data_IF_637377594773
#
_entry.id   IF_637377594773
#
_cell.length_a   1.000
_cell.length_b   1.000
_cell.length_c   1.000
_cell.angle_alpha   90.00
_cell.angle_beta   90.00
_cell.angle_gamma   90.00
#
_symmetry.space_group_name_H-M   'P 1'
#
loop_
_entity.id
_entity.type
_entity.pdbx_description
1 polymer ?
#
# COMPACT_ATOMS: atom_id res chain seq x y z
N UNK A 1 -11.48 4.80 -1.78
CA UNK A 1 -12.97 4.57 -1.07
C UNK A 1 -13.29 3.15 -0.68
N UNK A 2 -13.21 2.44 -1.70
CA UNK A 2 -13.53 1.13 -1.78
C UNK A 2 -12.38 -0.05 -0.85
N UNK A 3 -11.82 0.26 -0.48
CA UNK A 3 -10.48 -0.20 0.24
C UNK A 3 -10.65 0.06 1.45
N UNK A 4 -10.89 0.85 1.82
CA UNK A 4 -10.99 1.26 3.82
C UNK A 4 -12.09 1.61 3.92
N UNK A 5 -13.46 0.52 3.59
CA UNK A 5 -14.42 0.18 3.72
C UNK A 5 -14.50 -1.87 3.60
N UNK A 6 -13.66 -2.22 2.86
CA UNK A 6 -13.35 -3.56 3.03
C UNK A 6 -12.29 -3.44 4.64
N UNK A 7 -11.32 -2.37 4.63
CA UNK A 7 -10.30 -2.84 5.88
C UNK A 7 -11.49 -2.38 7.31
N UNK A 8 -12.35 -1.34 7.45
CA UNK A 8 -13.04 -1.31 8.26
C UNK A 8 -14.26 -2.42 8.85
N UNK A 9 -14.59 -2.80 7.61
CA UNK A 9 -15.62 -4.31 7.99
C UNK A 9 -14.27 -5.28 8.86
N UNK A 10 -13.46 -5.38 8.43
CA UNK A 10 -12.06 -6.24 8.99
C UNK A 10 -11.93 -5.79 10.47
N UNK A 11 -11.94 -4.53 10.87
CA UNK A 11 -12.06 -4.05 12.06
C UNK A 11 -13.21 -4.22 12.97
N UNK A 12 -14.45 -3.84 12.72
CA UNK A 12 -15.40 -3.99 13.59
C UNK A 12 -16.18 -5.57 13.65
N UNK A 13 -15.29 -6.53 12.79
CA UNK A 13 -15.44 -7.68 13.26
C UNK A 13 -15.32 -8.06 14.57
N UNK A 14 -15.86 -8.53 15.50
CA UNK A 14 -16.08 -9.03 16.69
C UNK A 14 -15.03 -10.23 16.70
N UNK A 15 -15.54 -11.46 15.68
CA UNK A 15 -14.78 -12.47 15.42
C UNK A 15 -13.59 -12.68 14.75
N UNK A 16 -12.74 -12.99 14.59
CA UNK A 16 -11.15 -12.69 14.41
C UNK A 16 -11.06 -13.57 13.09
N UNK A 17 -12.35 -14.15 12.46
CA UNK A 17 -12.33 -15.11 11.52
C UNK A 17 -13.62 -14.48 10.65
N UNK A 18 -13.09 -14.09 9.23
CA UNK A 18 -14.49 -13.90 8.29
C UNK A 18 -13.91 -14.60 7.29
N UNK A 19 -15.04 -14.87 6.08
CA UNK A 19 -15.00 -15.74 4.92
C UNK A 19 -15.40 -14.75 4.03
N UNK A 20 -14.73 -15.01 2.70
CA UNK A 20 -14.77 -14.02 1.56
C UNK A 20 -16.06 -13.70 1.28
N UNK A 21 -17.00 -15.01 1.27
CA UNK A 21 -18.77 -14.68 1.24
C UNK A 21 -18.96 -13.30 2.19
N UNK A 22 -18.37 -13.66 3.13
CA UNK A 22 -19.00 -12.96 4.38
C UNK A 22 -18.92 -11.22 3.84
N UNK A 23 -17.52 -11.36 3.78
CA UNK A 23 -16.43 -9.98 3.32
C UNK A 23 -17.29 -9.13 2.14
N UNK A 24 -17.62 -10.09 1.27
CA UNK A 24 -18.34 -9.41 0.01
C UNK A 24 -19.99 -9.16 0.91
N UNK A 25 -20.50 -9.40 1.31
CA UNK A 25 -22.16 -9.61 1.38
C UNK A 25 -21.90 -8.13 2.63
N UNK A 26 -20.95 -8.29 3.49
CA UNK A 26 -21.21 -6.72 4.42
C UNK A 26 -20.59 -5.55 3.60
N UNK A 27 -19.75 -5.49 2.67
CA UNK A 27 -19.39 -4.59 1.62
C UNK A 27 -19.86 -4.09 0.36
N UNK A 28 -20.78 -5.19 -0.05
CA UNK A 28 -21.22 -5.03 -1.38
C UNK A 28 -20.41 -5.10 -2.42
N UNK A 29 -19.06 -5.45 -2.61
CA UNK A 29 -18.09 -5.89 -3.31
C UNK A 29 -17.94 -7.35 -3.72
N UNK A 30 -17.79 -7.71 -5.10
CA UNK A 30 -17.53 -8.89 -5.28
C UNK A 30 -15.92 -9.51 -4.47
N UNK A 31 -15.91 -11.05 -4.61
CA UNK A 31 -15.23 -11.57 -3.73
C UNK A 31 -13.81 -11.42 -4.34
N UNK A 32 -14.02 -11.34 -5.45
CA UNK A 32 -12.76 -10.87 -6.61
C UNK A 32 -11.93 -9.79 -5.78
N UNK A 33 -12.79 -8.32 -5.49
CA UNK A 33 -12.24 -7.76 -5.03
C UNK A 33 -11.64 -7.88 -3.72
N UNK A 34 -12.36 -8.25 -2.55
CA UNK A 34 -12.67 -8.79 -1.15
C UNK A 34 -10.65 -9.58 -1.04
N UNK A 35 -10.81 -10.53 -1.93
CA UNK A 35 -9.76 -11.42 -2.04
C UNK A 35 -8.57 -10.77 -2.09
N UNK A 36 -8.26 -9.61 -3.29
CA UNK A 36 -7.41 -8.71 -3.71
C UNK A 36 -7.25 -8.12 -2.36
N UNK A 37 -7.68 -7.46 -1.68
CA UNK A 37 -7.62 -6.62 -0.58
C UNK A 37 -7.45 -7.23 1.02
N UNK A 38 -7.94 -8.73 1.06
CA UNK A 38 -7.11 -9.34 1.82
C UNK A 38 -5.58 -9.98 1.53
N UNK A 39 -5.26 -9.59 0.30
CA UNK A 39 -4.02 -10.10 -0.17
C UNK A 39 -3.03 -9.04 0.48
N UNK A 40 -3.42 -7.97 0.59
CA UNK A 40 -3.04 -6.85 0.86
C UNK A 40 -2.52 -6.83 2.07
N UNK A 41 -3.38 -7.20 3.12
CA UNK A 41 -3.48 -7.08 4.39
C UNK A 41 -2.43 -8.32 4.84
N UNK A 42 -2.88 -9.33 4.52
CA UNK A 42 -2.07 -10.31 4.42
C UNK A 42 0.10 -10.03 4.54
N UNK A 43 -0.27 -9.75 2.92
CA UNK A 43 1.39 -9.25 2.71
C UNK A 43 1.84 -8.00 3.77
N UNK A 44 0.83 -7.25 4.50
CA UNK A 44 1.09 -6.54 5.76
C UNK A 44 1.41 -7.20 6.92
N UNK A 45 1.20 -8.60 7.03
CA UNK A 45 1.04 -9.19 8.14
C UNK A 45 0.02 -9.11 9.09
N UNK A 46 -1.06 -8.26 8.30
CA UNK A 46 -2.33 -8.29 9.53
C UNK A 46 -3.59 -9.05 9.24
N UNK A 47 -3.19 -10.26 8.32
CA UNK A 47 -4.19 -10.99 8.46
C UNK A 47 -3.11 -12.64 7.81
N UNK A 48 -3.90 -13.82 8.24
CA UNK A 48 -3.68 -15.05 7.74
C UNK A 48 -4.61 -15.80 7.31
N UNK A 49 -4.53 -16.45 6.38
CA UNK A 49 -5.68 -17.67 5.76
C UNK A 49 -5.24 -18.91 6.91
N UNK A 50 -6.52 -19.56 6.93
CA UNK A 50 -6.91 -20.71 7.37
C UNK A 50 -7.98 -21.39 7.05
N UNK A 51 -7.40 -22.90 7.10
CA UNK A 51 -8.37 -23.98 6.15
C UNK A 51 -8.52 -24.56 6.65
N UNK A 52 -9.77 -24.47 8.31
CA UNK A 52 -10.33 -25.63 8.93
C UNK A 52 -12.02 -26.17 8.54
N UNK A 53 -12.13 -27.34 8.27
CA UNK A 53 -13.28 -27.98 8.40
C UNK A 53 -13.95 -27.71 7.06
N UNK A 54 -12.94 -28.06 6.13
CA UNK A 54 -13.53 -27.45 4.60
C UNK A 54 -14.22 -26.61 4.01
N UNK A 55 -13.59 -25.80 5.08
CA UNK A 55 -14.13 -23.91 5.09
C UNK A 55 -13.12 -22.64 4.86
N UNK A 56 -12.30 -21.85 4.30
CA UNK A 56 -11.27 -20.77 4.19
C UNK A 56 -12.01 -19.71 5.01
N UNK A 57 -10.77 -19.41 5.51
CA UNK A 57 -11.06 -18.35 6.49
C UNK A 57 -9.83 -17.25 6.73
N UNK A 58 -10.23 -16.30 6.96
CA UNK A 58 -9.11 -15.27 6.83
C UNK A 58 -9.04 -14.86 8.33
N UNK A 59 -7.98 -14.83 9.33
CA UNK A 59 -8.13 -14.88 10.75
C UNK A 59 -7.03 -12.99 10.50
N UNK A 60 -8.00 -12.55 10.98
CA UNK A 60 -7.09 -10.89 11.66
C UNK A 60 -6.47 -11.03 12.32
N UNK A 61 -5.37 -10.85 12.66
CA UNK A 61 -4.11 -10.58 13.44
C UNK A 61 -4.13 -9.44 14.33
N UNK A 62 -4.30 -8.54 14.11
CA UNK A 62 -4.05 -7.36 15.16
C UNK A 62 -4.49 -5.77 14.61
N UNK A 63 -6.23 -6.28 14.99
CA UNK A 63 -7.23 -4.49 14.71
C UNK A 63 -6.18 -3.36 15.11
N UNK A 64 -5.86 -3.20 16.16
CA UNK A 64 -5.16 -1.90 16.35
C UNK A 64 -3.62 -1.64 15.27
N UNK A 65 -3.46 -2.62 14.48
CA UNK A 65 -2.73 -2.41 13.48
C UNK A 65 -3.11 -2.25 12.50
N UNK A 66 -4.41 -2.69 12.21
CA UNK A 66 -5.44 -2.43 10.98
C UNK A 66 -5.98 -0.85 11.32
N UNK A 67 -6.39 -0.27 12.77
CA UNK A 67 -6.69 0.43 13.13
C UNK A 67 -5.41 2.03 12.44
N UNK A 68 -4.29 1.51 12.59
CA UNK A 68 -2.89 2.29 12.11
C UNK A 68 -3.41 2.60 10.78
N UNK A 69 -3.51 1.15 9.88
CA UNK A 69 -3.79 1.13 8.24
C UNK A 69 -4.23 2.41 8.17
N UNK A 70 -5.96 2.06 8.43
CA UNK A 70 -7.14 2.88 8.33
C UNK A 70 -6.69 4.33 8.36
N UNK A 71 -6.16 4.66 9.47
CA UNK A 71 -5.96 6.36 10.22
C UNK A 71 -4.91 6.27 8.33
N UNK A 72 -3.80 5.59 8.42
CA UNK A 72 -2.56 6.04 7.20
C UNK A 72 -3.47 6.32 5.98
N UNK A 73 -4.42 5.21 5.54
CA UNK A 73 -5.29 5.56 4.41
C UNK A 73 -6.06 6.66 4.34
N UNK A 74 -7.05 6.93 5.57
CA UNK A 74 -7.68 8.20 5.18
C UNK A 74 -6.91 9.37 5.59
N UNK A 75 -5.40 9.36 6.19
CA UNK A 75 -4.62 10.26 6.36
C UNK A 75 -4.47 10.75 5.13
N UNK A 76 -5.05 11.80 4.31
CA UNK A 76 -4.12 12.60 3.13
C UNK A 76 -3.04 12.94 3.47
N UNK A 77 -1.98 12.04 2.66
CA UNK A 77 -0.46 12.34 2.83
C UNK A 77 -0.29 13.06 1.74
N UNK A 78 -0.99 14.55 1.96
CA UNK A 78 -1.00 15.30 0.20
C UNK A 78 0.89 15.01 -0.67
N UNK A 79 1.34 15.01 0.41
CA UNK A 79 2.87 15.06 -0.28
C UNK A 79 2.96 13.81 -1.40
N UNK A 80 3.07 12.23 -0.57
CA UNK A 80 3.27 11.30 -1.01
C UNK A 80 2.13 10.88 -2.05
N UNK A 81 0.68 11.32 -2.06
CA UNK A 81 -0.43 11.13 -3.06
C UNK A 81 0.05 11.90 -3.86
N UNK A 82 0.68 13.27 -3.85
CA UNK A 82 1.00 14.57 -5.42
C UNK A 82 2.26 13.66 -5.83
N UNK A 83 2.67 12.87 -5.31
CA UNK A 83 4.06 12.00 -5.71
C UNK A 83 3.65 11.23 -6.52
N UNK A 84 2.85 10.35 -6.57
CA UNK A 84 2.44 9.19 -6.50
C UNK A 84 1.39 9.24 -8.41
N UNK A 85 0.47 10.89 -8.35
CA UNK A 85 -0.35 11.20 -9.20
C UNK A 85 0.89 11.48 -10.24
N UNK A 86 2.17 12.25 -9.71
CA UNK A 86 2.91 13.11 -10.89
C UNK A 86 4.02 11.68 -11.59
N UNK A 87 4.17 10.21 -10.66
CA UNK A 87 4.78 9.41 -11.15
C UNK A 87 3.64 9.03 -12.19
N UNK A 88 2.49 9.33 -12.25
CA UNK A 88 1.53 8.17 -13.00
C UNK A 88 1.47 9.16 -14.22
N UNK A 89 1.14 10.65 -14.19
CA UNK A 89 1.59 11.56 -15.26
C UNK A 89 3.14 11.60 -16.07
N UNK A 90 4.00 11.56 -15.66
CA UNK A 90 5.52 11.50 -16.08
C UNK A 90 5.67 10.04 -17.10
N UNK A 91 4.91 8.80 -17.02
CA UNK A 91 5.51 8.04 -17.40
C UNK A 91 5.70 7.90 -18.89
N UNK A 92 6.93 7.17 -18.98
CA UNK A 92 7.85 5.82 -18.53
C UNK A 92 8.26 6.08 -17.72
N UNK A 93 9.29 7.11 -17.72
CA UNK A 93 10.96 7.56 -16.73
C UNK A 93 10.62 9.05 -16.41
N UNK A 94 10.70 8.96 -14.83
CA UNK A 94 10.82 10.29 -14.30
C UNK A 94 12.25 10.24 -13.56
N UNK A 95 12.46 11.58 -13.12
CA UNK A 95 13.65 11.85 -12.15
C UNK A 95 13.32 12.45 -10.95
N UNK A 96 13.76 12.38 -9.61
CA UNK A 96 13.49 13.83 -8.87
C UNK A 96 13.10 15.01 -8.93
N UNK A 97 14.17 15.28 -9.82
CA UNK A 97 13.58 16.92 -10.30
C UNK A 97 12.31 17.25 -10.86
N UNK A 98 12.02 16.29 -11.97
CA UNK A 98 10.41 16.48 -12.41
C UNK A 98 9.58 16.01 -12.11
N UNK A 99 9.90 14.99 -10.73
CA UNK A 99 8.47 14.82 -9.72
C UNK A 99 8.54 15.73 -8.63
N UNK A 100 9.71 16.28 -7.81
CA UNK A 100 9.45 17.79 -7.12
C UNK A 100 8.66 19.18 -7.79
N UNK A 101 9.08 19.13 -9.01
CA UNK A 101 8.52 20.04 -9.76
C UNK A 101 6.75 20.11 -10.09
N UNK A 102 6.54 18.71 -10.57
CA UNK A 102 5.11 18.51 -10.84
C UNK A 102 3.82 18.52 -9.75
N UNK A 103 5.04 17.73 -8.99
CA UNK A 103 4.15 17.57 -7.19
C UNK A 103 3.81 18.55 -6.74
N UNK A 104 4.91 19.58 -6.71
CA UNK A 104 4.96 20.78 -5.73
C UNK A 104 5.42 20.21 -4.72
N UNK A 105 6.08 19.16 -4.19
CA UNK A 105 6.75 18.24 -2.77
C UNK A 105 8.52 18.64 -3.08
N UNK A 106 8.70 18.50 -1.29
CA UNK A 106 10.38 18.90 -1.38
C UNK A 106 11.03 17.70 -1.83
N UNK A 107 12.32 17.98 -2.65
CA UNK A 107 12.75 16.94 -3.23
C UNK A 107 13.30 15.67 -2.26
N UNK A 108 13.51 15.85 -0.82
CA UNK A 108 13.61 14.83 0.09
C UNK A 108 12.56 14.26 0.30
N UNK A 109 11.49 14.52 0.57
CA UNK A 109 10.57 13.80 0.58
C UNK A 109 9.94 12.68 -0.62
N UNK A 110 10.27 13.45 -1.65
CA UNK A 110 10.51 12.33 -3.32
C UNK A 110 11.15 11.13 -2.65
N UNK A 111 12.60 12.01 -2.84
CA UNK A 111 13.69 10.65 -2.55
C UNK A 111 13.31 9.78 -1.51
N UNK A 112 12.90 10.08 -0.46
CA UNK A 112 12.45 8.81 0.39
C UNK A 112 11.50 8.29 0.13
N UNK A 113 10.14 8.72 -0.69
CA UNK A 113 9.11 7.82 -1.15
C UNK A 113 9.45 7.21 -1.94
N UNK A 114 10.16 7.19 -3.40
CA UNK A 114 10.71 6.69 -4.20
C UNK A 114 11.86 5.36 -3.26
N UNK A 115 12.48 5.65 -2.36
CA UNK A 115 13.40 4.78 -1.46
C UNK A 115 12.09 3.15 -1.13
N UNK A 116 11.07 3.80 -0.62
CA UNK A 116 9.74 2.99 -0.96
C UNK A 116 9.43 2.63 -1.61
N UNK A 117 9.03 2.61 -2.86
CA UNK A 117 8.29 2.37 -4.16
C UNK A 117 9.60 1.43 -4.66
N UNK A 118 10.64 1.65 -4.36
CA UNK A 118 11.97 0.70 -5.16
C UNK A 118 12.00 -0.29 -4.40
N UNK A 119 11.90 0.08 -2.80
CA UNK A 119 11.94 -1.66 -2.04
C UNK A 119 10.37 -2.42 -2.21
N UNK A 120 9.79 -2.38 -2.31
CA UNK A 120 8.54 -2.78 -2.69
C UNK A 120 8.74 -3.17 -4.08
N UNK A 121 9.48 -3.15 -4.80
CA UNK A 121 9.68 -3.39 -6.12
C UNK A 121 8.41 -3.07 -7.23
N UNK A 122 8.05 -1.29 -7.17
CA UNK A 122 7.14 -0.73 -8.03
C UNK A 122 7.81 -0.23 -8.69
N UNK A 123 8.95 0.33 -8.48
CA UNK A 123 9.52 1.45 -9.64
C UNK A 123 10.95 0.80 -9.38
N UNK A 124 11.77 0.80 -10.83
CA UNK A 124 13.53 0.07 -10.77
C UNK A 124 14.36 1.79 -11.07
N UNK A 125 15.47 1.83 -10.90
CA UNK A 125 16.36 2.55 -11.20
C UNK A 125 16.88 2.57 -12.64
N UNK A 126 17.09 2.87 -13.71
CA UNK A 126 17.32 2.92 -14.84
C UNK A 126 18.49 3.36 -15.18
N UNK A 127 18.96 4.64 -15.60
CA UNK A 127 20.07 4.74 -15.78
C UNK A 127 20.69 6.25 -14.83
N UNK A 128 21.67 6.83 -15.04
CA UNK A 128 22.14 8.32 -14.08
C UNK A 128 21.90 9.21 -15.14
N UNK A 129 20.67 9.94 -15.68
CA UNK A 129 20.53 11.17 -16.64
C UNK A 129 21.05 12.17 -16.07
N UNK A 130 21.33 13.11 -16.54
CA UNK A 130 21.81 14.79 -16.59
C UNK A 130 21.23 15.48 -15.09
N UNK A 131 19.68 15.24 -14.41
CA UNK A 131 19.43 15.77 -13.84
C UNK A 131 19.47 14.38 -12.35
N UNK A 132 20.01 13.66 -12.45
CA UNK A 132 20.47 12.63 -11.38
C UNK A 132 19.43 11.01 -11.54
N UNK A 133 18.92 10.38 -10.96
CA UNK A 133 19.06 8.89 -11.02
C UNK A 133 17.63 8.78 -11.65
N UNK A 134 17.45 8.35 -13.12
CA UNK A 134 16.25 8.20 -13.55
C UNK A 134 15.14 6.80 -12.97
N UNK A 135 14.25 7.02 -12.75
CA UNK A 135 13.79 5.52 -12.44
C UNK A 135 12.44 5.63 -13.30
N UNK A 136 11.53 4.30 -13.66
CA UNK A 136 10.75 4.04 -14.33
C UNK A 136 9.85 2.82 -13.27
N UNK A 137 8.42 3.07 -13.68
CA UNK A 137 7.59 2.64 -12.97
C UNK A 137 7.68 1.10 -14.01
N UNK A 138 7.46 0.20 -13.13
CA UNK A 138 7.45 -1.13 -13.47
C UNK A 138 6.04 -1.86 -12.98
N UNK A 139 5.76 -1.37 -11.98
CA UNK A 139 3.81 -2.12 -11.43
C UNK A 139 2.97 -0.50 -11.39
N UNK A 140 1.98 -0.48 -12.02
CA UNK A 140 0.83 0.58 -11.90
C UNK A 140 -0.16 -0.05 -11.00
N UNK A 141 -0.45 0.18 -9.85
CA UNK A 141 -1.10 0.00 -8.35
C UNK A 141 -2.52 0.75 -8.65
N UNK A 142 -2.97 1.30 -9.87
CA UNK A 142 -3.80 2.17 -9.69
C UNK A 142 -3.82 3.36 -9.53
N UNK A 143 -5.32 4.21 -9.57
CA UNK A 143 -5.17 5.73 -9.33
C UNK A 143 -4.99 6.12 -7.89
N UNK A 144 -5.10 5.39 -6.77
CA UNK A 144 -4.61 5.63 -5.85
C UNK A 144 -3.27 4.99 -4.88
N UNK A 145 -2.27 5.86 -4.61
CA UNK A 145 -1.34 5.51 -3.91
C UNK A 145 -1.01 3.82 -3.03
N UNK A 146 -0.37 3.65 -3.19
CA UNK A 146 0.12 2.02 -2.43
C UNK A 146 0.47 2.26 -1.52
N UNK A 147 -0.41 1.53 -0.26
CA UNK A 147 -0.16 1.26 0.93
C UNK A 147 0.82 0.47 0.94
N UNK A 148 2.16 1.00 1.29
CA UNK A 148 3.58 0.20 1.87
C UNK A 148 3.48 1.06 3.05
N UNK A 149 4.45 -0.18 4.39
CA UNK A 149 4.78 -0.21 5.19
C UNK A 149 6.31 0.65 4.81
N UNK A 150 6.22 1.72 5.91
CA UNK A 150 7.90 2.36 5.68
C UNK A 150 8.93 0.88 5.88
N UNK A 151 10.05 1.49 5.71
CA UNK A 151 11.24 0.10 5.53
C UNK A 151 10.90 -0.13 7.10
N UNK A 152 11.20 -1.80 7.49
CA UNK A 152 11.64 -2.31 8.48
C UNK A 152 12.68 -1.55 9.22
N UNK A 153 12.74 -0.07 10.33
CA UNK A 153 13.49 0.60 10.94
C UNK A 153 14.43 -0.89 11.45
N UNK A 154 15.92 -0.50 10.80
CA UNK A 154 16.94 -2.33 11.08
C UNK A 154 16.87 -1.89 12.87
N UNK A 155 16.60 -3.32 13.09
CA UNK A 155 16.59 -3.31 14.74
C UNK A 155 18.04 -3.25 15.19
N UNK A 156 18.01 -2.10 15.54
CA UNK A 156 20.06 -1.53 16.22
C UNK A 156 19.75 -2.44 16.89
N UNK A 157 21.27 -3.76 17.32
CA UNK A 157 21.86 -5.13 17.44
C UNK A 157 21.56 -4.21 19.01
N UNK A 158 20.80 -5.10 19.99
CA UNK A 158 20.65 -5.55 21.50
C UNK A 158 21.84 -6.83 21.33
N UNK A 159 23.16 -5.44 21.33
CA UNK A 159 24.03 -6.22 22.59
C UNK A 159 23.95 -6.85 23.82
#
# INVERSE_FOLDING_TARGET
MKFNQVIQVLIDKKTPRITLAELAEKTGFTEKYCKRVLKEVMNAGLARFDNRAEKEFYVIGSRQKLKGLLKTLQRPNKNRDKIWHAIRILKPVFNRKSLSEISSVNPHTVDDYLKVLAHHKIIVKVDRGRHGTNWQLIKDLGPQRPVLSEKPKKKEGVK
#
